data_IF_302542299820
#
_entry.id   IF_302542299820
#
_cell.length_a   1.000
_cell.length_b   1.000
_cell.length_c   1.000
_cell.angle_alpha   90.00
_cell.angle_beta   90.00
_cell.angle_gamma   90.00
#
_symmetry.space_group_name_H-M   'P 1'
#
loop_
_entity.id
_entity.type
_entity.pdbx_description
1 polymer ?
#
# COMPACT_ATOMS: atom_id res chain seq x y z
N UNK A 1 -4.24 7.93 -21.77
CA UNK A 1 -3.43 8.43 -21.35
C UNK A 1 -3.87 8.24 -19.99
N UNK A 2 -3.76 7.85 -18.83
CA UNK A 2 -4.19 8.08 -17.88
C UNK A 2 -4.28 9.39 -17.22
N UNK A 3 -5.68 9.72 -16.60
CA UNK A 3 -5.83 11.18 -16.62
C UNK A 3 -4.97 11.77 -15.30
N UNK A 4 -4.44 12.84 -14.67
CA UNK A 4 -4.23 12.86 -13.92
C UNK A 4 -4.87 13.35 -13.30
N UNK A 5 -5.11 13.24 -11.72
CA UNK A 5 -6.19 13.75 -10.37
C UNK A 5 -5.90 15.31 -10.05
N UNK A 6 -7.14 16.33 -10.62
CA UNK A 6 -6.90 17.52 -10.64
C UNK A 6 -6.50 17.78 -8.41
N UNK A 7 -6.13 19.15 -8.89
CA UNK A 7 -5.00 19.77 -7.85
C UNK A 7 -5.91 19.90 -6.61
N UNK A 8 -7.56 20.19 -6.90
CA UNK A 8 -8.40 20.20 -5.82
C UNK A 8 -8.68 19.22 -4.92
N UNK A 9 -8.16 17.89 -5.39
CA UNK A 9 -8.83 16.60 -4.70
C UNK A 9 -7.38 16.88 -3.28
N UNK A 10 -6.22 17.23 -3.31
CA UNK A 10 -5.29 17.44 -2.39
C UNK A 10 -5.45 18.40 -1.78
N UNK A 11 -5.42 18.11 -0.21
CA UNK A 11 -5.41 19.06 1.10
C UNK A 11 -4.54 19.28 1.21
N UNK A 12 -3.21 20.60 1.25
CA UNK A 12 -1.94 21.38 1.98
C UNK A 12 -2.65 22.13 3.35
N UNK A 13 -2.00 22.13 4.78
CA UNK A 13 -1.58 23.10 5.54
C UNK A 13 -0.66 24.09 4.58
N UNK A 14 -1.53 24.75 3.51
CA UNK A 14 -0.56 25.47 2.77
C UNK A 14 0.42 26.68 3.58
N UNK A 15 0.06 27.39 4.10
CA UNK A 15 0.42 28.32 4.90
C UNK A 15 1.39 27.88 5.90
N UNK A 16 1.30 26.79 6.36
CA UNK A 16 2.99 26.23 7.44
C UNK A 16 3.85 25.49 6.02
N UNK A 17 3.45 24.65 4.80
CA UNK A 17 4.24 24.19 4.21
C UNK A 17 5.06 25.52 3.40
N UNK A 18 4.29 27.02 3.11
CA UNK A 18 4.60 27.90 2.47
C UNK A 18 6.14 28.66 3.60
N UNK A 19 5.20 28.61 4.68
CA UNK A 19 6.57 29.53 5.75
C UNK A 19 7.77 28.19 6.14
N UNK A 20 7.87 27.19 5.39
CA UNK A 20 8.66 26.33 5.71
C UNK A 20 8.75 25.22 6.78
N UNK A 21 7.56 25.23 7.37
CA UNK A 21 7.47 24.56 8.85
C UNK A 21 7.88 23.08 8.93
N UNK A 22 7.46 22.68 7.65
CA UNK A 22 7.93 21.15 7.60
C UNK A 22 9.37 20.96 6.45
N UNK A 23 9.97 22.07 6.16
CA UNK A 23 11.12 21.68 5.00
C UNK A 23 12.47 22.05 6.13
N UNK A 24 13.62 21.13 5.59
CA UNK A 24 14.82 20.99 5.52
C UNK A 24 15.70 22.63 6.38
N UNK A 25 16.05 22.94 7.10
CA UNK A 25 16.54 23.97 7.37
C UNK A 25 17.40 24.82 6.38
N UNK A 26 18.03 24.23 6.09
CA UNK A 26 19.51 24.36 4.76
C UNK A 26 18.21 24.99 3.66
N UNK A 27 16.94 24.33 3.50
CA UNK A 27 16.46 24.95 1.91
C UNK A 27 15.83 26.62 2.13
N UNK A 28 15.63 26.73 3.64
CA UNK A 28 15.63 27.90 4.23
C UNK A 28 16.12 28.90 4.14
N UNK A 29 17.22 28.64 4.50
CA UNK A 29 18.65 29.75 4.22
C UNK A 29 19.02 29.81 2.62
N UNK A 30 18.60 28.81 1.77
CA UNK A 30 19.15 28.79 0.85
C UNK A 30 17.55 29.87 -0.19
N UNK A 31 17.13 30.15 0.01
CA UNK A 31 15.88 31.00 -0.24
C UNK A 31 16.49 32.18 0.06
N UNK A 32 16.59 32.28 1.70
CA UNK A 32 17.41 33.56 2.37
C UNK A 32 18.65 34.13 1.65
N UNK A 33 19.80 33.19 1.09
CA UNK A 33 20.42 33.58 0.39
C UNK A 33 20.43 34.00 -1.11
N UNK A 34 19.69 33.43 -1.29
CA UNK A 34 19.25 33.39 -3.15
C UNK A 34 18.50 35.27 -3.02
N UNK A 35 17.83 35.21 -2.00
CA UNK A 35 16.82 36.49 -1.95
C UNK A 35 17.80 37.68 -1.67
N UNK A 36 18.43 37.31 -0.58
CA UNK A 36 19.68 38.61 -0.04
C UNK A 36 20.69 39.47 -0.99
N UNK A 37 21.02 38.61 -2.01
CA UNK A 37 21.81 38.04 -2.67
C UNK A 37 21.10 38.83 -4.46
N UNK A 38 19.99 38.85 -4.31
CA UNK A 38 19.38 38.89 -5.65
C UNK A 38 20.22 38.18 -6.81
N UNK A 39 20.29 36.97 -6.67
CA UNK A 39 20.69 36.35 -7.34
C UNK A 39 19.75 35.22 -7.45
N UNK A 40 18.66 34.80 -8.68
CA UNK A 40 17.73 33.99 -9.03
C UNK A 40 17.49 33.56 -10.46
N UNK A 41 18.88 32.26 -10.17
CA UNK A 41 18.66 31.51 -11.43
C UNK A 41 17.86 30.80 -11.65
N UNK A 42 17.47 30.33 -13.41
CA UNK A 42 16.60 29.20 -13.63
C UNK A 42 17.17 28.04 -13.82
N UNK A 43 16.73 27.14 -12.56
CA UNK A 43 17.30 25.89 -12.67
C UNK A 43 16.28 25.16 -13.26
N UNK A 44 16.66 23.72 -13.59
CA UNK A 44 16.08 22.71 -13.63
C UNK A 44 16.70 21.60 -12.22
N UNK A 45 15.69 21.16 -11.83
CA UNK A 45 15.67 19.58 -10.69
C UNK A 45 15.24 19.13 -11.47
N UNK A 46 16.40 17.81 -11.36
CA UNK A 46 16.07 15.74 -11.73
C UNK A 46 15.62 15.14 -10.82
N UNK A 47 14.27 14.92 -10.87
CA UNK A 47 13.65 13.79 -9.55
C UNK A 47 14.15 12.46 -9.97
N UNK A 48 14.68 11.51 -9.36
CA UNK A 48 14.86 10.15 -9.85
C UNK A 48 15.23 9.37 -8.17
N UNK A 49 15.14 7.75 -8.63
CA UNK A 49 15.60 6.84 -7.38
C UNK A 49 16.74 6.09 -8.23
N UNK A 50 16.95 5.09 -7.16
CA UNK A 50 18.19 4.36 -7.73
C UNK A 50 17.37 2.74 -6.95
N UNK A 51 16.26 2.65 -7.63
CA UNK A 51 15.57 1.24 -7.20
C UNK A 51 14.79 1.17 -8.33
N UNK A 52 14.24 -0.14 -8.39
CA UNK A 52 12.82 -0.59 -9.73
C UNK A 52 11.77 -0.01 -8.81
N UNK A 53 11.06 0.81 -9.23
CA UNK A 53 10.04 0.96 -8.26
C UNK A 53 8.60 1.12 -9.03
N UNK A 54 7.46 1.09 -8.61
CA UNK A 54 5.97 2.08 -9.32
C UNK A 54 6.03 3.12 -8.73
N UNK A 55 5.79 4.23 -9.68
CA UNK A 55 6.03 5.20 -8.84
C UNK A 55 4.49 5.75 -8.32
N UNK A 56 4.38 6.41 -7.21
CA UNK A 56 3.24 7.09 -7.37
C UNK A 56 3.13 8.42 -6.05
N UNK A 57 2.34 9.32 -6.30
CA UNK A 57 2.79 10.61 -5.93
C UNK A 57 3.14 11.36 -6.56
N UNK A 58 2.97 11.46 -7.35
CA UNK A 58 3.62 12.77 -8.55
C UNK A 58 2.06 13.48 -8.69
N UNK A 59 1.26 13.00 -8.80
CA UNK A 59 -0.34 14.16 -9.22
C UNK A 59 -0.28 15.23 -7.97
N UNK A 60 -0.10 14.26 -6.81
CA UNK A 60 0.54 15.33 -5.41
C UNK A 60 1.46 15.82 -5.14
N UNK A 61 2.85 15.58 -5.77
CA UNK A 61 3.61 16.41 -5.92
C UNK A 61 3.15 17.67 -6.84
N UNK A 62 2.84 17.19 -8.23
CA UNK A 62 2.35 18.20 -8.78
C UNK A 62 1.45 19.19 -7.97
N UNK A 63 0.40 18.65 -7.55
CA UNK A 63 -0.16 19.96 -6.64
C UNK A 63 0.59 20.46 -5.49
N UNK A 64 1.17 20.08 -4.87
CA UNK A 64 2.17 20.59 -3.79
C UNK A 64 2.53 21.84 -4.47
N UNK A 65 3.48 21.33 -5.43
CA UNK A 65 4.41 22.62 -6.21
C UNK A 65 3.14 23.84 -6.80
N UNK A 66 2.00 23.48 -7.56
CA UNK A 66 1.42 24.31 -7.96
C UNK A 66 0.65 25.08 -6.92
N UNK A 67 0.51 24.99 -5.73
CA UNK A 67 -0.32 25.29 -4.52
C UNK A 67 0.57 26.14 -3.56
N UNK A 68 1.59 25.39 -3.11
CA UNK A 68 2.99 26.07 -1.99
C UNK A 68 3.78 26.28 -2.55
N UNK A 69 4.25 26.91 -3.82
CA UNK A 69 5.34 27.30 -4.16
C UNK A 69 5.18 28.93 -4.52
N UNK A 70 6.42 29.87 -4.10
CA UNK A 70 6.15 30.94 -4.09
C UNK A 70 5.42 31.82 -5.10
N UNK A 71 5.94 31.58 -6.31
CA UNK A 71 5.54 32.20 -8.09
C UNK A 71 5.59 30.97 -8.82
N UNK A 72 3.91 29.94 -8.51
CA UNK A 72 3.49 28.50 -9.20
C UNK A 72 3.75 28.72 -10.43
N UNK A 73 3.42 29.96 -11.47
CA UNK A 73 2.77 29.99 -12.53
C UNK A 73 4.46 30.10 -13.57
N UNK A 74 5.83 30.56 -12.40
CA UNK A 74 6.68 30.48 -13.22
C UNK A 74 7.71 28.71 -13.50
N UNK A 75 7.24 28.07 -12.49
CA UNK A 75 7.16 26.84 -12.75
C UNK A 75 6.84 25.93 -13.31
N UNK A 76 7.74 25.45 -14.88
CA UNK A 76 7.41 24.11 -15.67
C UNK A 76 7.88 23.01 -15.15
N UNK A 77 6.98 22.33 -14.93
CA UNK A 77 6.65 20.86 -14.75
C UNK A 77 6.97 19.70 -15.74
N UNK A 78 7.66 18.83 -15.99
CA UNK A 78 7.39 17.67 -16.59
C UNK A 78 7.68 16.36 -16.07
N UNK A 79 6.54 15.22 -15.73
CA UNK A 79 6.36 14.22 -15.13
C UNK A 79 5.64 13.00 -16.07
N UNK A 80 6.27 11.85 -14.69
CA UNK A 80 5.40 10.39 -15.54
C UNK A 80 3.86 10.55 -14.72
N UNK A 81 3.79 9.65 -14.79
CA UNK A 81 2.09 9.33 -14.09
C UNK A 81 2.14 8.44 -13.01
N UNK A 82 1.47 8.40 -12.02
CA UNK A 82 1.61 7.74 -10.82
C UNK A 82 0.72 5.94 -11.52
N UNK A 83 1.54 5.32 -11.25
CA UNK A 83 1.70 3.69 -11.56
C UNK A 83 2.89 3.50 -12.75
N UNK A 84 3.25 4.51 -13.31
CA UNK A 84 4.62 4.43 -14.35
C UNK A 84 5.28 3.42 -13.25
N UNK A 85 6.37 2.76 -14.12
CA UNK A 85 7.59 1.55 -13.50
C UNK A 85 8.63 2.58 -14.51
N UNK A 86 9.37 2.75 -13.35
CA UNK A 86 10.79 3.69 -13.84
C UNK A 86 12.01 2.48 -12.89
N UNK A 87 12.92 2.35 -13.35
CA UNK A 87 14.32 1.96 -13.34
C UNK A 87 15.46 2.61 -12.40
N UNK A 88 16.42 2.37 -12.12
CA UNK A 88 17.63 2.96 -11.22
C UNK A 88 17.91 4.49 -12.44
N UNK A 89 17.76 5.25 -11.97
CA UNK A 89 18.69 6.58 -12.36
C UNK A 89 17.64 7.06 -13.61
N UNK A 90 16.27 6.52 -13.85
CA UNK A 90 15.20 7.13 -14.73
C UNK A 90 14.24 8.44 -13.95
N UNK A 91 14.69 9.32 -14.80
CA UNK A 91 14.01 10.90 -14.35
C UNK A 91 12.45 10.10 -14.46
N UNK A 92 12.07 10.83 -13.28
CA UNK A 92 10.35 10.92 -13.00
C UNK A 92 9.92 11.97 -13.15
N UNK A 93 10.65 13.08 -13.32
CA UNK A 93 10.42 14.32 -12.87
C UNK A 93 11.42 15.24 -12.90
N UNK A 94 10.98 16.69 -13.51
CA UNK A 94 11.85 17.76 -14.06
C UNK A 94 10.73 19.10 -13.09
N UNK A 95 11.93 19.54 -12.55
CA UNK A 95 10.91 20.56 -11.99
C UNK A 95 11.61 21.81 -12.47
N UNK A 96 11.66 23.00 -13.36
CA UNK A 96 12.41 23.84 -13.99
C UNK A 96 11.53 25.53 -13.09
N UNK A 97 12.35 26.52 -12.41
CA UNK A 97 12.14 27.41 -12.38
C UNK A 97 13.08 28.27 -11.18
N UNK A 98 12.78 29.30 -10.75
CA UNK A 98 13.82 29.93 -9.97
C UNK A 98 13.67 29.01 -8.74
N UNK A 99 14.67 28.84 -7.81
CA UNK A 99 15.16 27.98 -6.90
C UNK A 99 14.35 28.44 -6.06
N UNK A 100 14.52 29.74 -5.44
CA UNK A 100 13.96 30.42 -4.57
C UNK A 100 12.69 30.18 -4.65
N UNK A 101 11.83 29.68 -5.49
CA UNK A 101 10.22 30.03 -5.65
C UNK A 101 9.77 28.28 -5.26
N UNK A 102 10.45 27.47 -5.06
CA UNK A 102 10.50 26.14 -4.46
C UNK A 102 11.63 25.10 -3.78
N UNK A 103 12.95 25.62 -3.39
CA UNK A 103 13.57 25.13 -2.52
C UNK A 103 12.98 24.21 -1.25
N UNK A 104 11.95 25.25 -0.31
CA UNK A 104 11.18 24.95 0.52
C UNK A 104 10.69 23.84 0.15
N UNK A 105 10.13 23.00 -0.51
CA UNK A 105 9.08 22.23 -0.97
C UNK A 105 10.07 20.91 -0.92
N UNK A 106 10.73 20.64 -1.29
CA UNK A 106 12.31 19.41 -1.60
C UNK A 106 11.71 18.45 -0.70
N UNK A 107 12.03 18.70 0.68
CA UNK A 107 11.66 17.79 1.83
C UNK A 107 10.16 16.75 1.50
N UNK A 108 9.36 17.67 1.41
CA UNK A 108 7.79 17.71 1.14
C UNK A 108 7.78 16.84 0.31
N UNK A 109 7.74 17.05 -1.00
CA UNK A 109 7.89 16.10 -2.25
C UNK A 109 8.18 15.12 -2.43
N UNK A 110 9.98 14.94 -2.24
CA UNK A 110 10.59 13.76 -1.41
C UNK A 110 9.77 12.68 -0.73
N UNK A 111 9.32 12.98 0.18
CA UNK A 111 8.69 12.39 1.32
C UNK A 111 7.35 11.62 0.95
N UNK A 112 6.54 12.72 -0.32
CA UNK A 112 5.11 12.06 -0.89
C UNK A 112 5.59 10.60 -1.50
N UNK A 113 6.76 11.52 -2.47
CA UNK A 113 7.11 10.14 -3.62
C UNK A 113 7.83 8.75 -2.59
N UNK A 114 8.42 9.23 -1.75
CA UNK A 114 8.58 7.76 -1.02
C UNK A 114 8.02 6.40 -0.69
N UNK A 115 6.82 7.62 0.70
CA UNK A 115 6.37 7.04 1.37
C UNK A 115 5.47 5.83 -0.07
N UNK A 116 4.66 6.91 -0.54
CA UNK A 116 3.25 6.38 -1.61
C UNK A 116 4.09 5.10 -2.30
N UNK A 117 5.31 5.68 -3.57
CA UNK A 117 6.19 4.76 -4.45
C UNK A 117 6.09 3.63 -3.65
N UNK A 118 7.20 3.36 -2.22
CA UNK A 118 7.34 2.31 -1.00
C UNK A 118 5.66 1.14 -1.51
N UNK A 119 4.65 1.76 -1.36
CA UNK A 119 3.65 1.11 -0.77
C UNK A 119 3.21 0.39 -2.33
N UNK A 120 2.81 1.42 -3.46
CA UNK A 120 2.45 1.14 -4.61
C UNK A 120 3.32 0.02 -5.05
N UNK A 121 5.10 -0.23 -4.67
CA UNK A 121 5.37 -0.95 -5.25
C UNK A 121 5.71 -2.34 -4.58
N UNK A 122 5.24 -2.57 -3.16
CA UNK A 122 5.10 -3.70 -2.31
C UNK A 122 3.95 -4.29 -2.21
N UNK A 123 3.07 -3.77 -2.82
CA UNK A 123 1.60 -3.91 -3.06
C UNK A 123 1.46 -4.82 -4.60
N UNK A 124 1.90 -4.07 -5.88
CA UNK A 124 2.14 -4.65 -6.68
C UNK A 124 3.42 -5.68 -6.97
N UNK A 125 4.49 -6.24 -6.13
CA UNK A 125 4.97 -7.39 -6.13
C UNK A 125 4.05 -8.36 -5.27
N UNK A 126 3.44 -7.96 -4.55
CA UNK A 126 2.65 -8.49 -3.88
C UNK A 126 1.02 -9.50 -4.70
N UNK A 127 0.52 -8.67 -5.87
CA UNK A 127 -0.68 -8.87 -6.36
C UNK A 127 0.10 -9.80 -7.77
N UNK A 128 1.22 -9.45 -7.95
CA UNK A 128 1.74 -10.40 -9.06
C UNK A 128 2.22 -11.80 -8.49
N UNK A 129 2.73 -11.70 -7.00
CA UNK A 129 3.03 -13.34 -6.65
C UNK A 129 1.37 -13.76 -6.45
N UNK A 130 0.66 -13.24 -6.30
CA UNK A 130 -0.83 -14.10 -6.08
C UNK A 130 -1.70 -14.56 -6.83
N UNK A 131 -0.79 -14.68 -8.35
CA UNK A 131 -0.98 -15.01 -10.02
C UNK A 131 -2.72 -14.93 -10.18
N UNK A 132 -3.32 -13.61 -9.66
CA UNK A 132 -4.45 -13.71 -10.35
C UNK A 132 -5.67 -13.58 -9.13
N UNK A 133 -5.39 -14.31 -8.17
CA UNK A 133 -6.13 -14.16 -7.17
C UNK A 133 -5.97 -12.96 -6.15
N UNK A 134 -7.35 -12.42 -5.43
CA UNK A 134 -7.76 -11.37 -4.99
C UNK A 134 -6.40 -10.90 -3.98
N UNK A 135 -5.95 -9.76 -3.67
CA UNK A 135 -4.96 -9.20 -2.29
C UNK A 135 -5.62 -8.72 -1.48
N UNK A 136 -6.45 -8.36 -0.43
CA UNK A 136 -6.88 -7.34 0.41
C UNK A 136 -5.69 -6.36 1.23
N UNK A 137 -5.80 -5.27 1.22
CA UNK A 137 -4.65 -4.35 1.78
C UNK A 137 -5.30 -4.50 3.61
N UNK A 138 -5.01 -4.97 4.25
CA UNK A 138 -4.97 -4.70 5.38
C UNK A 138 -4.04 -4.29 6.60
N UNK A 139 -3.31 -3.38 6.32
CA UNK A 139 -1.78 -2.71 6.68
C UNK A 139 -2.57 -1.23 7.49
N UNK A 140 -3.86 -1.26 7.84
CA UNK A 140 -4.30 0.17 8.48
C UNK A 140 -3.77 0.57 9.71
N UNK A 141 -3.79 -0.50 10.46
CA UNK A 141 -2.87 -0.46 12.20
C UNK A 141 -1.76 -0.56 12.43
N UNK A 142 -0.83 -0.76 10.93
CA UNK A 142 0.52 -0.61 11.07
C UNK A 142 1.04 0.62 10.98
N UNK A 143 0.32 2.07 10.55
CA UNK A 143 0.92 3.05 10.61
C UNK A 143 -0.31 3.98 11.20
N UNK A 144 -0.19 5.44 11.06
CA UNK A 144 -1.07 6.79 11.67
C UNK A 144 -2.50 7.00 10.67
N UNK A 145 -3.33 7.05 11.41
CA UNK A 145 -4.82 6.91 11.06
C UNK A 145 -4.81 7.84 9.65
N UNK A 146 -3.58 9.08 9.88
CA UNK A 146 -4.11 10.57 9.07
C UNK A 146 -3.09 9.98 7.63
N UNK A 147 -2.89 8.84 7.65
CA UNK A 147 -1.87 8.10 5.91
C UNK A 147 -3.26 7.37 5.67
N UNK A 148 -3.69 6.68 6.16
CA UNK A 148 -4.84 6.14 5.44
C UNK A 148 -5.37 5.98 4.04
N UNK A 149 -5.57 7.50 3.49
CA UNK A 149 -6.41 7.88 2.58
C UNK A 149 -5.08 7.83 1.32
N UNK A 150 -3.84 8.23 1.60
CA UNK A 150 -2.99 7.81 0.24
C UNK A 150 -2.27 6.78 0.32
N UNK A 151 -2.23 6.29 1.75
CA UNK A 151 -1.77 4.70 1.52
C UNK A 151 -2.48 3.91 0.73
N UNK A 152 -4.33 4.09 0.53
CA UNK A 152 -5.00 3.30 0.38
C UNK A 152 -4.90 3.61 -1.17
N UNK A 153 -4.64 4.80 -1.79
CA UNK A 153 -4.69 5.24 -3.19
C UNK A 153 -3.27 4.89 -4.22
N UNK A 154 -1.87 4.94 -3.09
CA UNK A 154 -0.85 4.04 -3.48
C UNK A 154 -1.24 2.58 -3.89
N UNK A 155 -1.73 1.89 -2.65
CA UNK A 155 -2.34 0.06 -2.85
C UNK A 155 -3.08 0.13 -4.30
N UNK A 156 -3.85 0.64 -4.58
CA UNK A 156 -4.95 0.88 -5.33
C UNK A 156 -4.07 1.18 -6.76
N UNK A 157 -3.02 2.02 -6.52
CA UNK A 157 -1.94 2.63 -8.36
C UNK A 157 -1.31 0.80 -7.88
N UNK A 158 -0.50 0.12 -6.95
CA UNK A 158 -0.50 -0.56 -6.94
C UNK A 158 -1.42 -2.55 -7.28
N UNK A 159 -2.35 -1.86 -7.46
CA UNK A 159 -3.18 -3.06 -7.89
C UNK A 159 -4.35 -3.74 -7.12
N UNK A 160 -4.59 -3.30 -5.21
CA UNK A 160 -5.31 -3.88 -4.92
C UNK A 160 -6.97 -3.45 -5.08
N UNK A 161 -7.81 -4.16 -4.57
CA UNK A 161 -9.13 -3.87 -5.32
C UNK A 161 -10.14 -3.97 -3.94
N UNK A 162 -9.51 -4.67 -2.86
CA UNK A 162 -9.30 -4.51 -1.57
C UNK A 162 -9.32 -3.96 0.03
N UNK A 163 -10.09 -3.18 0.63
CA UNK A 163 -9.20 -2.19 1.42
C UNK A 163 -10.36 -2.55 3.34
N UNK A 164 -9.69 -2.67 4.13
CA UNK A 164 -10.00 -3.16 5.71
C UNK A 164 -10.67 -1.78 6.36
N UNK A 165 -10.61 -0.43 5.24
CA UNK A 165 -11.14 0.35 6.07
C UNK A 165 -11.65 1.48 4.93
N UNK A 166 -12.91 2.52 5.61
CA UNK A 166 -13.64 3.04 4.00
C UNK A 166 -12.16 4.17 3.86
N UNK A 167 -11.58 4.29 4.39
CA UNK A 167 -10.33 5.66 4.07
C UNK A 167 -9.33 5.02 3.50
N UNK A 168 -9.06 4.25 3.46
CA UNK A 168 -7.88 3.23 2.51
C UNK A 168 -8.74 3.13 0.83
N UNK A 169 -10.11 2.41 1.51
CA UNK A 169 -10.67 2.84 0.00
C UNK A 169 -11.38 3.57 -0.61
N UNK A 170 -11.48 4.95 -0.08
CA UNK A 170 -11.50 6.01 -0.37
C UNK A 170 -11.42 6.59 -2.28
N UNK A 171 -10.06 6.22 -2.45
CA UNK A 171 -9.99 6.67 -3.75
C UNK A 171 -10.39 5.42 -4.58
N UNK A 172 -10.95 4.53 -4.17
CA UNK A 172 -11.52 3.32 -4.77
C UNK A 172 -12.67 3.38 -5.13
N UNK A 173 -13.76 4.47 -4.57
CA UNK A 173 -15.39 4.97 -4.49
C UNK A 173 -15.78 3.16 -3.65
N UNK A 174 -15.41 2.63 -2.48
CA UNK A 174 -15.91 1.49 -2.01
C UNK A 174 -15.82 2.19 -0.46
N UNK A 175 -16.35 0.46 -0.28
CA UNK A 175 -16.13 0.25 1.37
C UNK A 175 -15.72 -0.42 2.43
N UNK A 176 -14.94 -0.05 2.93
CA UNK A 176 -14.25 -1.01 3.54
C UNK A 176 -14.72 -2.12 4.10
N UNK A 177 -13.78 -3.52 3.49
CA UNK A 177 -13.80 -5.30 3.82
C UNK A 177 -13.52 -5.59 4.83
N UNK A 178 -14.32 -6.08 5.89
CA UNK A 178 -13.91 -7.06 7.08
C UNK A 178 -14.74 -7.91 7.04
N UNK A 179 -13.91 -8.80 8.09
CA UNK A 179 -14.48 -10.24 8.59
C UNK A 179 -15.07 -9.69 10.04
N UNK A 180 -15.61 -10.89 11.24
CA UNK A 180 -14.96 -10.59 12.29
C UNK A 180 -13.84 -10.65 13.45
N UNK A 181 -13.43 -9.79 14.08
CA UNK A 181 -12.08 -10.32 14.88
C UNK A 181 -12.60 -10.82 15.79
N UNK A 182 -10.95 -11.71 17.08
CA UNK A 182 -10.56 -12.19 17.70
C UNK A 182 -11.50 -12.01 18.86
N UNK A 183 -11.77 -9.91 19.17
CA UNK A 183 -12.21 -9.55 20.14
C UNK A 183 -13.66 -9.97 19.92
N UNK A 184 -14.63 -10.26 19.01
CA UNK A 184 -15.85 -10.35 19.25
C UNK A 184 -15.63 -12.09 19.07
N UNK A 185 -14.90 -12.56 19.29
CA UNK A 185 -15.38 -13.93 19.51
C UNK A 185 -14.73 -14.29 21.13
N UNK A 186 -13.69 -13.30 21.62
CA UNK A 186 -13.82 -13.91 22.68
C UNK A 186 -14.68 -12.93 23.55
N UNK A 187 -15.71 -11.89 22.99
CA UNK A 187 -17.05 -11.55 23.84
C UNK A 187 -18.30 -12.35 23.66
N UNK A 188 -17.77 -13.72 23.07
CA UNK A 188 -18.66 -14.77 23.19
C UNK A 188 -18.37 -16.05 23.86
N UNK A 189 -17.32 -15.35 25.05
CA UNK A 189 -16.47 -16.27 25.61
C UNK A 189 -15.62 -17.24 24.85
N UNK A 190 -15.34 -16.90 23.51
CA UNK A 190 -14.70 -18.11 22.87
C UNK A 190 -15.92 -18.97 21.74
N UNK A 191 -16.78 -18.60 21.64
CA UNK A 191 -17.54 -19.54 21.13
C UNK A 191 -17.49 -18.80 19.10
N UNK A 192 -16.40 -19.40 18.29
CA UNK A 192 -17.00 -18.80 16.96
C UNK A 192 -18.38 -19.18 16.21
N UNK A 193 -18.91 -19.98 16.62
CA UNK A 193 -19.82 -20.46 16.38
C UNK A 193 -21.49 -19.44 16.29
N UNK A 194 -21.43 -19.15 17.59
CA UNK A 194 -22.36 -17.91 18.38
C UNK A 194 -22.01 -16.60 17.38
N UNK A 195 -20.39 -16.32 17.87
CA UNK A 195 -20.16 -14.97 17.16
C UNK A 195 -20.35 -14.84 15.62
N UNK A 196 -20.32 -15.87 14.88
CA UNK A 196 -20.53 -15.83 13.69
C UNK A 196 -22.03 -16.01 12.81
N UNK A 197 -23.03 -16.65 13.87
CA UNK A 197 -24.76 -16.20 13.79
C UNK A 197 -24.74 -15.08 14.56
N UNK A 198 -23.99 -14.49 14.92
CA UNK A 198 -24.98 -12.97 15.22
C UNK A 198 -24.55 -11.81 14.40
N UNK A 199 -22.74 -12.33 13.66
CA UNK A 199 -22.56 -11.61 12.75
C UNK A 199 -23.92 -11.68 11.53
N UNK A 200 -24.36 -13.18 11.14
CA UNK A 200 -25.36 -13.29 10.10
C UNK A 200 -26.51 -12.19 10.28
N UNK A 201 -27.10 -12.39 11.61
CA UNK A 201 -28.32 -11.54 12.24
C UNK A 201 -28.04 -10.58 11.96
N UNK A 202 -27.12 -9.95 12.59
CA UNK A 202 -27.20 -8.09 12.97
C UNK A 202 -26.22 -7.80 11.45
N UNK A 203 -25.69 -8.18 10.64
CA UNK A 203 -25.04 -6.69 9.65
C UNK A 203 -25.63 -7.09 8.45
N UNK A 204 -25.42 -6.46 7.53
CA UNK A 204 -26.14 -6.28 6.25
C UNK A 204 -26.11 -7.56 5.64
N UNK A 205 -27.29 -8.15 5.18
CA UNK A 205 -27.26 -9.26 4.20
C UNK A 205 -25.99 -9.60 2.73
N UNK A 206 -25.70 -7.85 2.35
CA UNK A 206 -25.00 -7.77 1.07
C UNK A 206 -23.63 -8.03 2.08
N UNK A 207 -23.04 -7.57 3.27
CA UNK A 207 -21.52 -8.01 3.44
C UNK A 207 -21.79 -10.17 3.59
N UNK A 208 -20.28 -10.28 2.98
CA UNK A 208 -19.76 -11.42 2.55
C UNK A 208 -19.67 -12.03 4.23
N UNK A 209 -20.70 -13.07 4.70
CA UNK A 209 -19.88 -13.99 5.88
C UNK A 209 -19.03 -14.80 5.98
N UNK A 210 -17.92 -13.92 6.29
CA UNK A 210 -16.48 -14.86 6.68
C UNK A 210 -16.00 -15.19 7.79
N UNK A 211 -16.24 -16.28 8.09
CA UNK A 211 -15.86 -16.70 9.79
C UNK A 211 -14.10 -16.69 10.11
N UNK A 212 -13.30 -16.00 11.44
CA UNK A 212 -12.33 -16.13 11.62
C UNK A 212 -12.39 -17.66 12.13
N UNK A 213 -11.32 -18.54 12.15
CA UNK A 213 -11.77 -20.11 12.76
C UNK A 213 -10.71 -20.81 13.37
N UNK A 214 -9.49 -19.78 13.67
CA UNK A 214 -8.09 -19.52 14.73
C UNK A 214 -8.22 -19.36 16.11
N UNK A 215 -9.29 -19.38 16.89
CA UNK A 215 -9.05 -18.38 17.90
C UNK A 215 -9.19 -19.77 19.02
N UNK A 216 -9.69 -20.68 18.58
CA UNK A 216 -8.86 -21.94 19.26
C UNK A 216 -7.88 -22.99 18.78
N UNK A 217 -7.14 -21.87 18.09
CA UNK A 217 -5.85 -23.01 17.36
C UNK A 217 -6.61 -24.64 16.84
N UNK A 218 -7.57 -24.28 16.01
CA UNK A 218 -8.47 -25.57 15.68
C UNK A 218 -9.01 -25.28 14.33
N UNK A 219 -8.65 -25.02 13.63
CA UNK A 219 -9.24 -23.97 12.53
C UNK A 219 -9.96 -25.34 11.66
N UNK A 220 -10.13 -26.60 11.79
CA UNK A 220 -10.54 -27.55 11.00
C UNK A 220 -11.72 -27.75 11.67
N UNK A 221 -12.10 -28.21 12.57
CA UNK A 221 -13.10 -28.23 13.58
C UNK A 221 -13.94 -27.17 14.12
N UNK A 222 -13.23 -25.93 13.74
CA UNK A 222 -14.26 -24.70 13.90
C UNK A 222 -14.56 -24.37 12.64
N UNK A 223 -13.96 -24.61 11.53
CA UNK A 223 -14.36 -24.26 10.15
C UNK A 223 -15.73 -25.34 9.78
N UNK A 224 -15.34 -26.46 10.30
CA UNK A 224 -16.95 -27.61 10.30
C UNK A 224 -17.75 -26.97 11.21
N UNK A 225 -17.95 -26.99 11.90
CA UNK A 225 -18.67 -26.38 13.16
C UNK A 225 -19.84 -24.53 12.79
N UNK A 226 -18.86 -24.16 12.01
CA UNK A 226 -19.81 -22.50 11.26
C UNK A 226 -19.98 -23.27 9.82
N UNK A 227 -19.61 -23.95 9.08
CA UNK A 227 -20.27 -24.42 8.17
C UNK A 227 -21.73 -25.13 8.17
N UNK A 228 -21.61 -26.33 8.90
CA UNK A 228 -22.87 -26.56 9.20
C UNK A 228 -23.97 -26.32 10.00
N UNK A 229 -23.46 -24.87 10.73
CA UNK A 229 -24.38 -23.96 11.61
C UNK A 229 -24.93 -22.86 10.15
N UNK A 230 -24.67 -22.32 9.48
CA UNK A 230 -24.17 -21.05 8.60
C UNK A 230 -24.85 -21.75 7.16
N UNK A 231 -24.50 -23.17 7.25
CA UNK A 231 -24.68 -23.75 5.70
C UNK A 231 -24.22 -22.26 4.04
N UNK A 232 -25.14 -22.66 3.75
CA UNK A 232 -25.51 -21.72 1.99
C UNK A 232 -24.88 -20.19 2.99
N UNK A 233 -25.54 -19.52 3.66
CA UNK A 233 -25.61 -18.15 4.04
C UNK A 233 -23.42 -17.94 4.57
N UNK A 234 -22.62 -18.85 4.92
CA UNK A 234 -20.91 -19.08 5.31
C UNK A 234 -20.00 -18.91 3.59
N UNK A 235 -19.64 -17.28 3.14
CA UNK A 235 -19.37 -17.35 2.24
C UNK A 235 -17.69 -17.52 2.42
N UNK A 236 -17.11 -17.37 3.50
CA UNK A 236 -15.91 -18.29 3.70
C UNK A 236 -15.30 -18.67 5.14
N UNK A 237 -14.42 -18.97 5.41
CA UNK A 237 -13.81 -18.68 6.77
C UNK A 237 -11.55 -17.83 5.97
N UNK A 238 -12.02 -17.63 7.33
CA UNK A 238 -10.00 -16.80 7.74
C UNK A 238 -9.68 -17.50 8.32
N UNK A 239 -8.00 -17.77 8.47
CA UNK A 239 -7.11 -18.37 8.88
C UNK A 239 -6.06 -17.28 9.06
N UNK A 240 -6.13 -17.51 10.60
CA UNK A 240 -5.03 -16.22 10.72
C UNK A 240 -3.99 -16.65 11.95
N UNK A 241 -3.84 -17.79 12.39
CA UNK A 241 -2.92 -18.68 13.18
C UNK A 241 -1.72 -17.58 13.17
N UNK A 242 -1.11 -17.59 14.26
CA UNK A 242 -0.14 -17.13 14.63
C UNK A 242 0.78 -17.61 14.42
N UNK A 243 1.88 -17.19 13.80
CA UNK A 243 3.22 -16.97 13.28
C UNK A 243 4.63 -18.41 14.30
N UNK A 244 3.72 -18.30 15.38
CA UNK A 244 4.18 -18.90 16.97
C UNK A 244 3.67 -20.09 17.62
N UNK A 245 2.38 -20.11 16.59
CA UNK A 245 1.57 -21.79 17.21
C UNK A 245 1.21 -22.75 16.12
N UNK A 246 0.78 -23.74 16.32
CA UNK A 246 0.78 -25.05 15.68
C UNK A 246 -0.86 -25.59 15.75
N UNK A 247 -1.63 -25.26 15.05
CA UNK A 247 -2.97 -25.92 14.56
C UNK A 247 -3.01 -26.90 14.92
N UNK A 248 -4.36 -27.42 16.06
CA UNK A 248 -4.11 -28.86 16.65
C UNK A 248 -4.54 -30.04 15.22
N UNK A 249 -4.93 -29.61 14.06
CA UNK A 249 -4.90 -30.41 13.34
C UNK A 249 -3.38 -31.07 12.76
N UNK A 250 -2.14 -30.37 12.95
CA UNK A 250 -1.04 -30.95 12.44
C UNK A 250 -0.42 -31.31 13.72
N UNK A 251 -0.52 -31.83 14.88
CA UNK A 251 -0.05 -31.68 15.50
C UNK A 251 0.50 -33.64 15.49
N UNK A 252 -0.08 -34.15 14.74
CA UNK A 252 0.26 -35.56 14.51
C UNK A 252 1.08 -35.50 13.56
N UNK A 253 1.76 -34.16 12.95
CA UNK A 253 2.76 -34.07 11.96
C UNK A 253 4.16 -33.44 12.48
N UNK A 254 4.17 -33.10 13.50
CA UNK A 254 5.40 -32.22 14.25
C UNK A 254 6.23 -33.01 13.65
N UNK A 255 7.97 -32.40 13.10
CA UNK A 255 9.23 -32.84 13.00
C UNK A 255 8.99 -33.26 11.52
N UNK A 256 7.78 -33.08 10.75
CA UNK A 256 8.24 -33.56 9.19
C UNK A 256 8.07 -32.39 7.96
N UNK A 257 7.34 -30.77 8.77
CA UNK A 257 8.35 -29.93 8.27
C UNK A 257 7.37 -28.59 9.40
N UNK A 258 7.72 -27.71 9.33
CA UNK A 258 7.48 -26.47 10.15
C UNK A 258 6.00 -26.28 9.70
N UNK A 259 5.50 -26.53 10.71
CA UNK A 259 3.86 -26.66 10.85
C UNK A 259 3.26 -24.70 11.59
N UNK A 260 4.64 -24.23 11.69
CA UNK A 260 3.93 -23.19 12.33
C UNK A 260 2.98 -21.78 11.76
N UNK A 261 1.98 -21.37 12.59
CA UNK A 261 0.96 -20.46 11.77
C UNK A 261 0.15 -20.82 10.74
N UNK A 262 -0.29 -20.13 9.55
CA UNK A 262 -1.20 -20.31 8.47
C UNK A 262 -0.29 -20.82 7.04
N UNK A 263 0.60 -22.66 7.73
CA UNK A 263 1.22 -23.45 6.85
C UNK A 263 0.47 -23.74 5.73
N UNK A 264 0.66 -24.62 4.38
CA UNK A 264 0.71 -25.26 3.18
C UNK A 264 -0.62 -26.26 3.81
N UNK A 265 -0.32 -26.76 4.71
CA UNK A 265 -0.75 -28.16 5.35
C UNK A 265 -1.90 -28.07 5.97
N UNK A 266 -1.95 -26.73 6.98
CA UNK A 266 -3.09 -25.99 7.42
C UNK A 266 -3.91 -26.22 6.58
N UNK A 267 -3.77 -25.34 5.77
CA UNK A 267 -4.93 -24.77 4.43
C UNK A 267 -5.27 -26.34 3.48
N UNK A 268 -4.71 -27.16 3.21
CA UNK A 268 -4.75 -28.31 2.88
C UNK A 268 -5.81 -28.73 4.02
N UNK A 269 -5.78 -29.18 5.19
CA UNK A 269 -6.25 -29.94 5.96
C UNK A 269 -7.98 -29.25 6.47
N UNK A 270 -8.13 -27.77 6.22
CA UNK A 270 -9.53 -27.23 6.62
C UNK A 270 -10.24 -27.32 5.26
N UNK A 271 -9.25 -27.52 3.52
CA UNK A 271 -10.09 -27.72 2.63
C UNK A 271 -10.71 -28.67 2.23
N UNK A 272 -9.97 -30.00 2.49
CA UNK A 272 -10.01 -31.22 2.61
C UNK A 272 -11.01 -32.21 3.56
N UNK A 273 -11.42 -31.41 4.75
CA UNK A 273 -12.42 -30.71 5.89
C UNK A 273 -13.89 -30.58 5.26
N UNK A 274 -13.60 -29.46 4.95
CA UNK A 274 -15.04 -28.92 4.25
C UNK A 274 -15.78 -29.53 2.62
N UNK A 275 -14.43 -29.95 1.85
CA UNK A 275 -14.93 -30.58 0.96
C UNK A 275 -15.79 -31.80 1.03
N UNK A 276 -15.25 -32.91 1.94
CA UNK A 276 -15.72 -34.33 3.07
C UNK A 276 -17.39 -34.35 3.19
N UNK A 277 -17.32 -32.89 3.99
CA UNK A 277 -18.85 -32.42 4.11
C UNK A 277 -19.88 -31.55 2.96
N UNK A 278 -19.49 -31.22 1.30
CA UNK A 278 -20.17 -30.72 0.74
C UNK A 278 -20.20 -29.74 1.12
N UNK A 279 -19.52 -28.62 1.49
CA UNK A 279 -18.78 -27.25 2.13
C UNK A 279 -17.54 -27.01 1.00
N UNK A 280 -17.72 -27.20 -0.36
CA UNK A 280 -16.61 -26.80 -1.40
C UNK A 280 -17.20 -25.09 -1.67
N UNK A 281 -17.96 -24.84 -1.52
CA UNK A 281 -18.29 -23.60 -2.07
C UNK A 281 -17.54 -22.50 -0.96
N UNK A 282 -17.58 -22.83 -0.17
CA UNK A 282 -17.08 -21.85 1.20
C UNK A 282 -15.30 -21.43 0.94
N UNK A 283 -15.12 -20.51 0.60
CA UNK A 283 -13.54 -19.71 0.49
C UNK A 283 -13.02 -19.62 1.73
N UNK A 284 -11.47 -19.88 1.42
CA UNK A 284 -10.73 -19.74 2.08
C UNK A 284 -9.80 -18.65 1.70
N UNK A 285 -9.65 -18.11 2.99
CA UNK A 285 -9.13 -16.49 3.28
C UNK A 285 -8.07 -16.51 4.11
N UNK A 286 -6.51 -16.51 3.55
CA UNK A 286 -5.40 -16.64 4.90
C UNK A 286 -4.81 -15.24 5.12
N UNK A 287 -4.21 -14.70 6.29
CA UNK A 287 -3.81 -13.84 6.15
C UNK A 287 -2.35 -14.28 7.72
N UNK A 288 -2.02 -13.61 8.35
CA UNK A 288 -1.08 -14.10 9.66
C UNK A 288 0.49 -13.54 8.50
N UNK A 289 0.76 -12.78 8.79
CA UNK A 289 2.24 -12.57 7.95
C UNK A 289 2.56 -13.13 6.86
N UNK A 290 1.81 -13.19 5.56
CA UNK A 290 1.98 -13.34 4.38
C UNK A 290 3.18 -11.87 3.50
N UNK A 291 3.70 -12.33 2.50
CA UNK A 291 4.08 -11.58 1.77
C UNK A 291 4.69 -12.21 0.39
N UNK A 292 5.26 -10.91 -0.14
CA UNK A 292 5.42 -11.77 -1.56
C UNK A 292 6.00 -13.11 -2.12
N UNK A 293 7.24 -13.49 -1.09
CA UNK A 293 7.82 -14.70 -1.26
C UNK A 293 6.96 -15.89 -0.65
N UNK A 294 6.35 -15.80 0.60
CA UNK A 294 5.60 -16.79 0.53
C UNK A 294 4.16 -17.00 0.10
N UNK A 295 3.59 -16.01 -0.68
CA UNK A 295 2.93 -16.45 -1.34
C UNK A 295 3.02 -16.83 -2.52
N UNK A 296 4.41 -16.60 -3.36
CA UNK A 296 4.70 -17.52 -4.38
C UNK A 296 5.09 -18.78 -3.85
N UNK A 297 5.12 -18.91 -2.78
CA UNK A 297 5.77 -20.43 -2.30
C UNK A 297 4.29 -21.16 -2.64
N UNK A 298 3.49 -20.73 -1.93
CA UNK A 298 1.66 -21.09 -1.68
C UNK A 298 1.24 -21.50 -3.02
N UNK A 299 1.21 -20.70 -4.03
CA UNK A 299 0.90 -20.89 -5.49
C UNK A 299 1.13 -21.55 -6.06
N UNK A 300 2.83 -21.56 -6.36
CA UNK A 300 3.63 -22.79 -6.74
C UNK A 300 3.00 -24.23 -6.12
N UNK A 301 3.19 -24.38 -4.83
CA UNK A 301 2.51 -25.42 -4.19
C UNK A 301 0.96 -25.91 -4.81
N UNK A 302 0.02 -24.84 -5.40
CA UNK A 302 -1.05 -25.30 -5.57
C UNK A 302 -2.32 -25.37 -4.47
N UNK A 303 -1.53 -24.09 -3.62
CA UNK A 303 -2.31 -24.34 -1.89
C UNK A 303 -3.93 -23.72 -2.31
N UNK A 304 -4.69 -24.53 -1.83
CA UNK A 304 -6.09 -23.89 -2.07
C UNK A 304 -6.66 -22.66 -1.51
N UNK A 305 -5.61 -21.98 -1.45
CA UNK A 305 -6.07 -20.10 -0.93
C UNK A 305 -7.05 -19.46 -2.40
N UNK A 306 -8.23 -18.64 -1.97
CA UNK A 306 -9.34 -18.02 -2.40
C UNK A 306 -8.55 -16.50 -2.39
N UNK A 307 -8.18 -15.91 -1.63
CA UNK A 307 -7.64 -14.50 -0.84
C UNK A 307 -6.60 -14.69 0.12
N UNK A 308 -5.93 -13.77 -0.61
CA UNK A 308 -4.88 -12.97 0.43
C UNK A 308 -5.06 -11.91 1.45
N UNK A 309 -4.84 -11.90 2.53
CA UNK A 309 -5.09 -10.85 3.10
C UNK A 309 -3.79 -10.74 3.66
N UNK A 310 -3.27 -9.18 3.11
CA UNK A 310 -1.59 -8.69 3.64
C UNK A 310 -1.89 -7.56 4.65
N UNK A 311 -0.52 -7.46 5.69
CA UNK A 311 -0.83 -6.39 6.27
C UNK A 311 0.62 -6.26 6.26
N UNK A 312 1.38 -5.72 7.33
CA UNK A 312 2.44 -5.29 7.48
C UNK A 312 3.57 -4.87 6.34
N UNK A 313 3.70 -6.39 5.48
CA UNK A 313 4.91 -6.41 4.63
C UNK A 313 4.51 -5.58 3.33
N UNK A 314 3.40 -4.67 3.46
CA UNK A 314 3.21 -3.84 2.52
C UNK A 314 3.91 -2.63 2.84
N UNK A 315 3.67 -2.49 4.55
CA UNK A 315 4.59 -1.43 4.54
C UNK A 315 6.42 -1.44 4.92
N UNK A 316 6.83 -2.31 4.23
CA UNK A 316 8.10 -2.78 4.55
C UNK A 316 9.03 -2.11 4.05
N UNK A 317 10.09 -2.00 4.27
CA UNK A 317 11.54 -1.65 3.55
C UNK A 317 11.21 0.03 3.63
N UNK A 318 12.59 0.25 2.80
CA UNK A 318 12.70 1.74 2.21
C UNK A 318 12.57 1.74 0.68
N UNK A 319 12.04 3.22 0.56
CA UNK A 319 12.28 3.76 -1.06
C UNK A 319 12.84 5.01 -1.02
N UNK A 320 13.62 5.62 -1.57
CA UNK A 320 14.22 6.84 -1.67
C UNK A 320 14.34 7.36 -2.99
N UNK A 321 13.85 8.54 -3.04
CA UNK A 321 14.07 9.99 -4.30
C UNK A 321 15.19 10.92 -3.73
N UNK A 322 15.50 11.34 -5.11
CA UNK A 322 16.43 12.40 -4.92
C UNK A 322 16.09 13.58 -5.97
N UNK A 323 16.41 14.28 -5.65
CA UNK A 323 16.56 15.84 -6.51
C UNK A 323 17.74 16.05 -6.26
N UNK A 324 18.09 16.17 -7.92
CA UNK A 324 19.61 17.22 -7.95
C UNK A 324 19.18 18.03 -9.60
N UNK A 325 19.59 19.14 -9.11
CA UNK A 325 19.82 20.13 -10.35
C UNK A 325 20.73 20.05 -11.19
N UNK A 326 20.92 20.22 -12.27
CA UNK A 326 21.12 19.06 -13.21
C UNK A 326 21.36 20.45 -14.19
N UNK A 327 20.52 21.34 -14.39
CA UNK A 327 20.74 22.89 -15.75
C UNK A 327 20.69 23.65 -14.73
N UNK A 328 21.39 25.26 -15.03
CA UNK A 328 21.28 26.71 -14.41
C UNK A 328 21.40 27.01 -15.62
N UNK A 329 19.96 28.19 -15.93
CA UNK A 329 20.11 29.03 -16.93
C UNK A 329 20.56 28.81 -18.53
N UNK A 330 19.79 26.95 -18.80
CA UNK A 330 19.94 26.17 -19.96
C UNK A 330 21.36 25.98 -20.26
N UNK A 331 22.34 25.72 -19.56
CA UNK A 331 23.20 25.06 -19.61
C UNK A 331 23.41 24.08 -18.21
N UNK A 332 24.25 22.95 -18.60
CA UNK A 332 24.84 21.86 -17.59
C UNK A 332 25.27 22.19 -16.62
N UNK A 333 24.42 22.15 -15.27
CA UNK A 333 25.41 22.46 -14.20
C UNK A 333 24.87 21.31 -13.15
N UNK A 334 25.49 20.24 -12.43
CA UNK A 334 25.44 19.30 -11.89
C UNK A 334 26.52 19.10 -10.48
N UNK A 335 26.21 18.27 -9.93
CA UNK A 335 27.07 18.00 -8.42
C UNK A 335 27.86 16.86 -9.53
N UNK A 336 29.08 16.75 -9.26
CA UNK A 336 30.14 15.52 -9.95
C UNK A 336 29.59 14.47 -9.22
N UNK A 337 29.57 13.35 -10.40
CA UNK A 337 28.67 12.49 -10.56
C UNK A 337 27.12 12.46 -10.85
N UNK A 338 26.46 13.72 -11.39
CA UNK A 338 25.23 14.09 -11.76
C UNK A 338 25.55 14.45 -13.07
N UNK A 339 24.70 14.52 -14.13
CA UNK A 339 24.09 15.04 -14.89
C UNK A 339 23.05 14.74 -15.99
N UNK A 340 22.35 15.99 -16.52
CA UNK A 340 20.80 15.84 -17.11
C UNK A 340 20.63 14.37 -17.37
N UNK A 341 19.53 13.74 -17.28
CA UNK A 341 19.38 12.01 -18.06
C UNK A 341 18.00 12.42 -18.70
N UNK A 342 17.83 13.18 -19.61
CA UNK A 342 16.23 13.03 -20.64
C UNK A 342 15.77 11.98 -20.17
N UNK A 343 14.34 11.98 -20.30
CA UNK A 343 13.44 10.59 -20.18
C UNK A 343 12.18 11.33 -21.37
N UNK A 344 12.00 10.55 -22.51
CA UNK A 344 11.18 10.90 -23.02
C UNK A 344 9.92 10.94 -22.92
N UNK A 345 9.41 9.62 -21.94
CA UNK A 345 8.66 9.26 -21.36
C UNK A 345 8.05 10.84 -20.69
N UNK A 346 8.28 11.85 -20.21
CA UNK A 346 7.92 13.13 -19.49
C UNK A 346 7.21 13.60 -20.24
N UNK A 347 5.35 14.04 -19.54
CA UNK A 347 4.95 14.73 -20.19
C UNK A 347 5.09 16.28 -19.89
N UNK A 348 4.47 17.49 -20.17
CA UNK A 348 4.02 18.62 -19.92
C UNK A 348 3.40 18.77 -19.14
N UNK A 349 3.12 19.27 -17.71
CA UNK A 349 1.93 19.59 -16.96
C UNK A 349 1.49 20.82 -17.17
N UNK A 350 0.16 20.59 -17.48
CA UNK A 350 -0.93 21.93 -17.47
C UNK A 350 -1.06 22.45 -16.46
#
# INVERSE_FOLDING_TARGET
MQKRLPVEHFHFPVEKIKSGYYSDAYFLRTEEILNGDNHHPRVMMQVFTRENVVVCGIDETIALIKTCAHNPENITIHALHDGDEVKPWETLMTIEGDLADFAHLETVYLGILARQSRIATNVRRTVEAANGKPVLFFPARYDTWQTQECDGYAAKIGGIKGFSTDANALASGGKGLGTIPHALIASYNGNTVAATEAFDKYVDSKIARIALVDFDNDCVNTALAVARKLGRNLAGVRLDTSGTMVDKSLLGQLGMFNPTGVCKELVWNVRRALDAEGFDYVKIIVSGGFNPARIREFEAAGVPVDTYAVGSSLFDGNINFTADIVMVDGKECAKQGRRHLPNPRLELVD
#
